data_IF_359837887050
#
_entry.id   IF_359837887050
#
_cell.length_a   1.000
_cell.length_b   1.000
_cell.length_c   1.000
_cell.angle_alpha   90.00
_cell.angle_beta   90.00
_cell.angle_gamma   90.00
#
_symmetry.space_group_name_H-M   'P 1'
#
loop_
_entity.id
_entity.type
_entity.pdbx_description
1 polymer ?
#
# COMPACT_ATOMS: atom_id res chain seq x y z
N UNK A 1 -13.81 -9.17 3.41
CA UNK A 1 -13.23 -9.62 2.71
C UNK A 1 -12.26 -10.33 3.53
N UNK A 2 -12.31 -11.34 3.39
CA UNK A 2 -11.90 -12.55 3.83
C UNK A 2 -10.09 -12.19 3.80
N UNK A 3 -9.46 -12.76 4.95
CA UNK A 3 -7.48 -12.96 5.47
C UNK A 3 -6.67 -13.08 4.13
N UNK A 4 -7.64 -14.43 3.24
CA UNK A 4 -7.36 -14.63 1.88
C UNK A 4 -7.15 -13.69 0.90
N UNK A 5 -8.27 -13.32 1.07
CA UNK A 5 -8.61 -12.18 -0.13
C UNK A 5 -7.38 -11.02 0.29
N UNK A 6 -7.47 -10.61 1.63
CA UNK A 6 -6.51 -9.74 1.48
C UNK A 6 -5.02 -9.86 1.19
N UNK A 7 -4.54 -11.30 1.46
CA UNK A 7 -3.47 -11.92 0.65
C UNK A 7 -3.13 -11.43 -0.64
N UNK A 8 -4.27 -11.94 -1.45
CA UNK A 8 -4.16 -11.67 -2.81
C UNK A 8 -4.11 -9.88 -3.06
N UNK A 9 -4.74 -9.14 -2.58
CA UNK A 9 -4.70 -8.12 -2.65
C UNK A 9 -3.27 -7.29 -2.23
N UNK A 10 -2.89 -7.50 -1.55
CA UNK A 10 -0.90 -7.27 -1.27
C UNK A 10 -0.61 -7.65 -1.72
N UNK A 11 -0.01 -9.10 -2.66
CA UNK A 11 0.41 -9.18 -3.41
C UNK A 11 0.36 -8.48 -4.67
N UNK A 12 -1.04 -7.97 -5.16
CA UNK A 12 -1.31 -6.77 -6.78
C UNK A 12 -0.56 -6.20 -6.08
N UNK A 13 -0.39 -5.18 -5.08
CA UNK A 13 0.13 -4.04 -4.71
C UNK A 13 1.22 -4.02 -4.46
N UNK A 14 1.99 -5.08 -4.50
CA UNK A 14 3.34 -5.50 -4.32
C UNK A 14 3.81 -5.54 -5.92
N UNK A 15 3.37 -6.23 -6.74
CA UNK A 15 3.49 -6.03 -8.15
C UNK A 15 3.49 -5.11 -9.03
N UNK A 16 2.54 -4.08 -8.69
CA UNK A 16 2.59 -3.23 -8.70
C UNK A 16 3.21 -1.62 -8.36
N UNK A 17 3.62 -2.00 -7.27
CA UNK A 17 4.53 -1.24 -6.95
C UNK A 17 5.80 -1.50 -7.59
N UNK A 18 6.28 -2.57 -7.56
CA UNK A 18 7.49 -3.08 -8.05
C UNK A 18 7.31 -2.93 -9.79
N UNK A 19 6.73 -2.46 -10.63
CA UNK A 19 6.41 -2.65 -11.98
C UNK A 19 7.03 -0.84 -12.09
N UNK A 20 6.54 -0.02 -11.29
CA UNK A 20 6.87 1.34 -11.18
C UNK A 20 8.22 1.69 -10.65
N UNK A 21 9.13 0.77 -9.80
CA UNK A 21 10.71 1.31 -9.17
C UNK A 21 11.06 0.49 -10.84
N UNK A 22 10.74 -0.36 -11.44
CA UNK A 22 11.65 -1.04 -12.61
C UNK A 22 11.52 0.04 -13.86
N UNK A 23 10.24 0.83 -13.87
CA UNK A 23 9.96 2.12 -14.72
C UNK A 23 10.92 3.06 -14.37
N UNK A 24 10.85 3.53 -13.35
CA UNK A 24 11.65 4.60 -12.74
C UNK A 24 13.14 4.58 -12.89
N UNK A 25 13.98 3.07 -12.87
CA UNK A 25 15.01 2.46 -12.39
C UNK A 25 15.67 2.84 -14.36
N UNK A 26 14.51 2.87 -15.34
CA UNK A 26 15.00 2.83 -16.70
C UNK A 26 15.02 4.42 -16.84
N UNK A 27 14.93 4.99 -16.05
CA UNK A 27 14.26 6.81 -16.36
C UNK A 27 12.70 7.28 -16.59
N UNK A 28 11.79 6.08 -16.27
CA UNK A 28 10.46 6.69 -16.95
C UNK A 28 10.10 7.26 -15.45
N UNK A 29 9.31 8.40 -15.35
CA UNK A 29 8.71 9.20 -14.50
C UNK A 29 7.48 8.51 -14.38
N UNK A 30 7.12 8.16 -12.99
CA UNK A 30 5.70 7.66 -12.56
C UNK A 30 5.12 8.47 -12.01
N UNK A 31 4.07 9.00 -12.55
CA UNK A 31 3.47 9.84 -11.61
C UNK A 31 1.86 8.86 -11.13
N UNK A 32 1.29 9.08 -9.79
CA UNK A 32 0.40 8.83 -9.23
C UNK A 32 -0.75 9.55 -8.61
N UNK A 33 -2.26 9.22 -8.86
CA UNK A 33 -3.23 10.29 -8.59
C UNK A 33 -3.44 9.05 -7.60
N UNK A 34 -4.00 10.11 -6.62
CA UNK A 34 -5.03 9.30 -5.32
C UNK A 34 -6.05 10.52 -4.75
N UNK A 35 -7.37 9.79 -4.72
CA UNK A 35 -8.19 10.48 -3.84
C UNK A 35 -7.71 11.15 -2.91
N UNK A 36 -8.15 11.91 -2.35
CA UNK A 36 -7.99 12.88 -0.71
C UNK A 36 -9.05 12.23 0.39
N UNK A 37 -8.71 11.68 1.31
CA UNK A 37 -9.83 11.25 2.33
C UNK A 37 -9.89 12.23 3.19
N UNK A 38 -10.71 12.49 3.91
CA UNK A 38 -10.49 13.28 5.87
C UNK A 38 -10.19 12.41 6.63
N UNK A 39 -9.29 13.05 7.90
CA UNK A 39 -8.79 12.11 8.90
C UNK A 39 -9.77 12.90 9.32
N UNK A 40 -9.95 12.21 10.53
CA UNK A 40 -11.29 12.94 11.96
C UNK A 40 -10.48 12.13 13.30
N UNK A 41 -10.68 12.59 14.21
CA UNK A 41 -10.67 12.77 15.24
C UNK A 41 -11.29 11.62 15.92
N UNK A 42 -10.82 10.73 17.33
CA UNK A 42 -11.26 9.53 17.76
C UNK A 42 -12.89 9.55 17.56
N UNK A 43 -13.23 10.71 17.90
CA UNK A 43 -15.10 10.68 17.78
C UNK A 43 -15.56 10.95 16.40
N UNK A 44 -15.11 10.90 15.50
CA UNK A 44 -15.47 10.75 14.29
C UNK A 44 -15.89 12.39 13.74
N UNK A 45 -16.07 13.61 15.12
CA UNK A 45 -16.72 14.65 14.54
C UNK A 45 -16.03 15.89 13.95
N UNK A 46 -14.52 15.76 14.19
CA UNK A 46 -13.84 17.27 13.35
C UNK A 46 -12.69 16.04 12.59
N UNK A 47 -12.69 16.85 11.00
CA UNK A 47 -11.32 16.95 10.98
C UNK A 47 -10.05 17.61 11.02
N UNK A 48 -9.28 16.81 11.22
CA UNK A 48 -7.58 16.54 12.17
C UNK A 48 -6.80 16.78 10.85
N UNK A 49 -7.00 16.55 9.54
CA UNK A 49 -6.09 16.31 8.55
C UNK A 49 -7.04 15.52 7.18
N UNK A 50 -5.97 15.83 6.19
CA UNK A 50 -5.74 14.91 5.25
C UNK A 50 -5.03 13.92 4.97
N UNK A 51 -5.15 12.73 4.25
CA UNK A 51 -4.23 11.61 3.91
C UNK A 51 -4.70 11.00 2.00
N UNK A 52 -4.12 10.60 1.52
CA UNK A 52 -4.53 10.05 0.07
C UNK A 52 -5.05 8.72 0.53
N UNK A 53 -6.39 8.36 -0.45
CA UNK A 53 -6.64 6.96 -0.60
C UNK A 53 -6.05 5.98 -0.92
N UNK A 54 -4.86 5.92 0.08
CA UNK A 54 -3.75 4.36 -0.34
C UNK A 54 -3.09 3.94 0.36
N UNK A 55 -2.50 2.69 0.08
CA UNK A 55 -1.82 1.84 1.03
C UNK A 55 -0.73 2.47 1.64
N UNK A 56 -0.46 2.28 3.08
CA UNK A 56 0.30 3.32 3.82
C UNK A 56 1.57 3.63 3.68
N UNK A 57 1.90 2.14 2.83
CA UNK A 57 3.33 2.59 2.71
C UNK A 57 3.66 2.93 1.01
N UNK A 58 2.67 3.00 0.45
CA UNK A 58 3.19 3.48 -0.68
C UNK A 58 3.74 5.10 -1.14
N UNK A 59 3.35 5.88 0.34
CA UNK A 59 4.14 7.24 0.23
C UNK A 59 5.25 6.98 0.30
N UNK A 60 6.00 6.11 1.02
CA UNK A 60 7.90 6.01 1.02
C UNK A 60 8.48 5.68 -0.36
N UNK A 61 7.72 5.50 -1.23
CA UNK A 61 7.82 4.87 -2.85
C UNK A 61 8.58 6.47 -3.81
N UNK A 62 7.39 7.22 -3.19
CA UNK A 62 7.54 8.87 -4.44
C UNK A 62 8.31 9.69 -3.62
N UNK A 63 9.53 10.40 -4.81
CA UNK A 63 10.10 11.60 -4.05
C UNK A 63 9.80 12.20 -4.01
N UNK A 64 8.36 12.84 -4.80
CA UNK A 64 8.07 14.13 -4.46
C UNK A 64 6.45 13.74 -4.03
N UNK A 65 5.48 14.05 -3.31
CA UNK A 65 4.47 14.25 -2.88
C UNK A 65 3.64 15.29 -2.78
N UNK A 66 2.46 15.71 -3.60
CA UNK A 66 2.34 16.86 -3.67
C UNK A 66 0.62 16.70 -3.40
N UNK A 67 -0.39 18.04 -1.88
CA UNK A 67 -1.40 17.95 -2.21
C UNK A 67 -2.06 18.90 -3.01
N UNK A 68 -3.07 18.81 -3.99
CA UNK A 68 -3.36 19.74 -4.99
C UNK A 68 -4.70 20.24 -4.25
N UNK A 69 -5.16 21.19 -4.34
CA UNK A 69 -6.50 22.11 -3.99
C UNK A 69 -6.42 23.21 -5.01
N UNK A 70 -7.79 23.95 -5.21
CA UNK A 70 -8.29 24.89 -5.61
C UNK A 70 -8.80 26.47 -4.29
N UNK A 71 -8.34 27.07 -5.07
CA UNK A 71 -8.71 28.71 -4.24
C UNK A 71 -9.80 29.37 -4.88
N UNK A 72 -11.11 29.93 -4.84
CA UNK A 72 -11.80 30.77 -5.26
C UNK A 72 -10.96 32.47 -5.46
N UNK A 73 -11.22 33.06 -6.10
CA UNK A 73 -10.30 34.33 -6.23
C UNK A 73 -11.69 35.12 -5.70
N UNK A 74 -11.40 36.54 -5.42
CA UNK A 74 -11.92 37.41 -5.22
C UNK A 74 -12.94 37.93 -6.65
N UNK A 75 -12.62 37.96 -7.72
CA UNK A 75 -12.93 38.14 -9.12
C UNK A 75 -13.92 36.90 -9.40
N UNK A 76 -14.00 35.96 -8.49
CA UNK A 76 -14.47 34.55 -8.96
C UNK A 76 -14.48 33.49 -9.53
N UNK A 77 -12.90 33.86 -10.07
CA UNK A 77 -12.13 33.00 -10.75
C UNK A 77 -11.32 31.36 -9.45
N UNK A 78 -10.79 30.76 -10.33
CA UNK A 78 -10.56 29.35 -9.43
C UNK A 78 -8.89 29.33 -9.96
N UNK A 79 -7.96 29.37 -8.84
CA UNK A 79 -6.62 29.31 -9.04
C UNK A 79 -6.12 28.08 -8.39
N UNK A 80 -5.49 27.13 -9.55
CA UNK A 80 -5.05 26.00 -9.12
C UNK A 80 -3.60 25.86 -8.16
N UNK A 81 -3.34 25.34 -6.73
CA UNK A 81 -2.30 25.10 -6.09
C UNK A 81 -2.04 23.57 -5.53
N UNK A 82 -0.82 23.62 -5.43
CA UNK A 82 -0.12 22.14 -4.55
C UNK A 82 0.09 22.55 -3.48
N UNK A 83 0.48 22.04 -1.88
CA UNK A 83 1.31 21.94 -1.39
C UNK A 83 2.04 20.56 -0.85
N UNK A 84 2.91 20.84 -0.84
CA UNK A 84 4.62 20.03 -0.96
C UNK A 84 4.34 19.34 0.60
N UNK A 85 3.61 18.31 0.42
CA UNK A 85 3.61 17.35 1.44
C UNK A 85 5.00 16.67 2.22
N UNK A 86 5.73 16.24 0.47
CA UNK A 86 7.31 15.67 0.75
C UNK A 86 7.88 16.13 -0.36
N UNK A 87 9.08 16.03 -0.33
CA UNK A 87 10.22 16.41 -1.35
C UNK A 87 11.69 15.59 -0.99
N UNK A 88 11.75 14.70 -1.79
CA UNK A 88 13.51 14.32 -1.24
C UNK A 88 14.65 14.85 -2.39
N UNK A 89 13.87 15.54 -3.37
CA UNK A 89 14.53 16.27 -4.23
C UNK A 89 15.63 17.12 -3.36
N UNK A 90 14.81 17.91 -2.26
CA UNK A 90 14.97 19.31 -2.02
C UNK A 90 15.31 20.05 -3.42
N UNK A 91 14.28 20.36 -4.20
CA UNK A 91 13.74 21.88 -5.21
C UNK A 91 12.91 22.28 -4.24
N UNK A 92 12.03 21.90 -4.03
CA UNK A 92 10.83 22.30 -2.80
C UNK A 92 11.10 22.36 -1.02
N UNK A 93 10.22 22.64 -1.01
CA UNK A 93 10.39 22.90 1.13
C UNK A 93 9.05 22.01 1.11
N UNK A 94 8.68 21.65 2.05
CA UNK A 94 8.17 20.90 2.67
C UNK A 94 6.79 21.66 3.49
N UNK A 95 5.72 21.96 3.10
CA UNK A 95 4.88 22.74 4.09
C UNK A 95 4.55 23.99 2.28
N UNK A 96 5.37 23.94 1.83
CA UNK A 96 5.38 24.89 0.27
C UNK A 96 4.25 25.35 -0.18
N UNK A 97 3.80 25.98 -0.94
CA UNK A 97 2.28 26.06 -1.62
C UNK A 97 3.14 27.02 -2.91
N UNK A 98 2.71 26.22 -3.76
CA UNK A 98 2.38 26.46 -5.61
C UNK A 98 1.67 26.48 -5.95
N UNK A 99 1.39 27.52 -6.72
CA UNK A 99 0.64 28.27 -7.51
C UNK A 99 1.12 27.61 -9.10
N UNK A 100 0.17 26.80 -9.75
CA UNK A 100 0.06 26.11 -11.02
C UNK A 100 0.71 25.34 -11.29
N UNK A 101 1.21 24.14 -10.14
CA UNK A 101 2.31 23.30 -10.02
C UNK A 101 2.44 22.44 -11.19
N UNK A 102 3.99 22.38 -11.98
CA UNK A 102 4.23 21.69 -13.47
C UNK A 102 5.76 20.70 -13.08
N UNK A 103 5.71 20.23 -13.83
CA UNK A 103 7.19 19.19 -14.00
C UNK A 103 8.47 20.08 -13.93
N UNK A 104 7.56 20.78 -14.20
CA UNK A 104 9.11 22.03 -14.82
C UNK A 104 10.25 22.55 -13.74
N UNK A 105 9.12 22.51 -12.61
CA UNK A 105 9.67 22.92 -10.91
C UNK A 105 11.00 21.64 -10.61
N UNK A 106 11.12 20.57 -10.82
CA UNK A 106 11.85 19.80 -10.63
C UNK A 106 12.71 19.49 -12.03
N UNK A 107 12.10 19.72 -13.11
CA UNK A 107 13.04 19.18 -14.58
C UNK A 107 14.58 19.22 -14.46
N UNK A 108 15.07 20.16 -13.82
CA UNK A 108 17.07 20.38 -13.84
C UNK A 108 17.45 19.57 -13.06
N UNK A 109 16.47 19.12 -11.97
CA UNK A 109 16.98 17.75 -10.97
C UNK A 109 16.90 16.38 -11.76
N UNK A 110 15.93 16.41 -12.05
CA UNK A 110 15.66 15.03 -12.77
C UNK A 110 16.64 14.53 -14.57
N UNK A 111 16.65 16.44 -14.60
CA UNK A 111 17.87 15.88 -16.09
C UNK A 111 19.18 15.32 -15.86
N UNK A 112 19.68 16.63 -14.05
CA UNK A 112 21.00 15.77 -13.85
C UNK A 112 21.05 14.71 -13.28
N UNK A 113 20.01 14.00 -13.00
CA UNK A 113 19.91 12.31 -12.73
C UNK A 113 19.93 11.57 -14.09
N UNK A 114 19.87 11.96 -15.18
CA UNK A 114 19.94 11.23 -16.43
C UNK A 114 21.26 10.51 -16.57
N UNK A 115 21.57 9.29 -16.67
CA UNK A 115 22.74 8.52 -16.95
C UNK A 115 23.00 8.00 -15.91
N UNK A 116 22.92 8.40 -14.86
CA UNK A 116 23.14 7.82 -13.31
C UNK A 116 22.99 6.37 -13.32
N UNK A 117 23.12 5.16 -13.86
CA UNK A 117 22.70 3.43 -13.64
C UNK A 117 22.48 3.34 -12.08
N UNK A 118 21.14 2.99 -11.48
CA UNK A 118 20.68 2.30 -10.55
C UNK A 118 20.96 1.06 -10.31
N UNK A 119 21.63 0.51 -9.80
CA UNK A 119 21.64 -0.44 -9.35
C UNK A 119 20.71 -1.53 -8.62
N UNK A 120 18.78 -1.25 -9.30
CA UNK A 120 18.20 -2.17 -9.05
C UNK A 120 18.03 -3.85 -8.65
N UNK A 121 19.30 -4.58 -9.07
CA UNK A 121 19.18 -6.29 -9.46
C UNK A 121 18.82 -6.84 -8.27
N UNK A 122 19.57 -6.02 -6.69
CA UNK A 122 19.55 -6.14 -5.51
C UNK A 122 17.80 -6.27 -5.18
N UNK A 123 17.14 -5.24 -5.42
CA UNK A 123 16.11 -5.25 -4.66
C UNK A 123 15.10 -5.89 -5.52
N UNK A 124 14.92 -6.05 -6.86
CA UNK A 124 14.08 -7.27 -7.49
C UNK A 124 14.81 -8.51 -7.11
N UNK A 125 15.67 -9.11 -6.87
CA UNK A 125 15.92 -10.16 -5.95
C UNK A 125 15.39 -10.67 -4.71
N UNK A 126 15.36 -9.18 -4.22
CA UNK A 126 14.65 -9.59 -2.71
C UNK A 126 13.27 -9.51 -2.70
N UNK A 127 12.77 -8.66 -3.57
CA UNK A 127 10.91 -8.26 -3.33
C UNK A 127 11.00 -9.77 -4.17
N UNK A 128 11.38 -10.31 -5.46
CA UNK A 128 10.79 -11.57 -5.78
C UNK A 128 11.12 -13.03 -4.99
N UNK A 129 12.26 -13.13 -4.42
CA UNK A 129 12.08 -14.05 -3.26
C UNK A 129 10.72 -13.86 -1.48
N UNK A 130 10.88 -12.63 -1.65
CA UNK A 130 10.05 -12.06 -0.80
C UNK A 130 8.42 -12.56 -1.02
N UNK A 131 7.86 -12.26 -2.12
CA UNK A 131 6.91 -12.72 -3.00
C UNK A 131 6.74 -13.93 -3.23
N UNK A 132 7.37 -14.96 -3.60
CA UNK A 132 7.45 -16.23 -3.79
C UNK A 132 7.46 -17.26 -2.05
N UNK A 133 7.82 -16.34 -0.98
CA UNK A 133 8.11 -17.22 0.28
C UNK A 133 6.26 -16.77 0.65
N UNK A 134 5.29 -15.10 0.24
CA UNK A 134 4.17 -15.15 0.82
C UNK A 134 3.43 -15.95 -0.05
N UNK A 135 3.76 -16.35 -1.01
CA UNK A 135 2.70 -17.00 -2.30
C UNK A 135 3.00 -18.53 -1.44
N UNK A 136 4.29 -19.10 -1.18
CA UNK A 136 3.90 -20.00 -0.60
C UNK A 136 3.66 -20.96 0.72
N UNK A 137 3.63 -19.41 1.76
CA UNK A 137 2.89 -19.76 2.70
C UNK A 137 1.45 -19.70 2.77
N UNK A 138 0.71 -18.96 2.02
CA UNK A 138 -0.62 -18.91 1.32
C UNK A 138 -1.22 -19.53 1.28
N UNK A 139 -0.12 -21.04 0.36
CA UNK A 139 -0.89 -21.78 -0.48
C UNK A 139 -0.64 -22.95 0.78
N UNK A 140 0.26 -22.63 1.85
CA UNK A 140 0.27 -24.05 2.90
C UNK A 140 -0.50 -23.59 3.80
N UNK A 141 -0.71 -22.70 4.48
CA UNK A 141 -1.77 -22.18 4.89
C UNK A 141 -3.77 -22.59 4.89
N UNK A 142 -3.68 -22.56 3.37
CA UNK A 142 -4.99 -23.40 2.57
C UNK A 142 -5.21 -24.58 2.39
N UNK A 143 -3.99 -25.11 2.40
CA UNK A 143 -4.09 -26.36 2.26
C UNK A 143 -4.33 -27.10 4.10
N UNK A 144 -3.45 -26.42 4.96
CA UNK A 144 -3.42 -26.89 6.22
C UNK A 144 -5.15 -26.41 6.79
N UNK A 145 -5.87 -25.33 6.00
CA UNK A 145 -7.16 -25.17 7.09
C UNK A 145 -8.15 -26.13 6.00
N UNK A 146 -7.97 -26.93 4.76
CA UNK A 146 -8.87 -28.09 3.98
C UNK A 146 -8.09 -28.99 4.66
N UNK A 147 -7.23 -29.46 4.91
CA UNK A 147 -7.21 -31.20 5.68
C UNK A 147 -7.88 -30.68 6.85
N UNK A 148 -7.64 -30.02 7.95
CA UNK A 148 -8.36 -29.38 8.97
C UNK A 148 -9.91 -29.64 8.74
N UNK A 149 -10.21 -29.22 7.85
CA UNK A 149 -11.99 -29.15 7.61
C UNK A 149 -12.16 -30.34 7.38
N UNK A 150 -11.40 -31.51 6.82
CA UNK A 150 -11.88 -32.73 6.48
C UNK A 150 -11.70 -33.50 7.35
N UNK A 151 -10.54 -33.15 8.53
CA UNK A 151 -10.52 -33.51 9.68
C UNK A 151 -11.68 -33.45 10.76
N UNK A 152 -11.90 -32.10 10.89
CA UNK A 152 -13.43 -31.99 11.74
C UNK A 152 -14.70 -32.63 11.48
N UNK A 153 -15.08 -32.70 9.86
CA UNK A 153 -16.27 -33.63 8.80
C UNK A 153 -15.83 -34.71 9.34
N UNK A 154 -14.97 -35.54 10.07
CA UNK A 154 -14.92 -36.70 10.66
C UNK A 154 -15.17 -37.27 12.28
N UNK A 155 -15.19 -36.10 12.97
CA UNK A 155 -15.95 -35.97 13.97
C UNK A 155 -17.18 -35.80 14.32
N UNK A 156 -17.69 -36.82 15.16
CA UNK A 156 -19.13 -36.70 15.15
C UNK A 156 -19.22 -36.41 16.72
N UNK A 157 -18.22 -36.76 17.42
CA UNK A 157 -18.60 -36.66 19.42
C UNK A 157 -17.98 -34.92 19.75
N UNK A 158 -19.18 -34.22 20.52
CA UNK A 158 -18.85 -32.90 20.59
C UNK A 158 -17.37 -32.66 21.74
N UNK A 159 -17.29 -33.50 22.43
CA UNK A 159 -16.08 -33.39 23.48
C UNK A 159 -14.25 -33.63 22.83
N UNK A 160 -14.66 -33.95 21.20
CA UNK A 160 -13.62 -34.23 20.69
C UNK A 160 -13.66 -33.13 19.65
N UNK A 161 -14.56 -32.49 19.21
CA UNK A 161 -14.36 -31.23 18.38
C UNK A 161 -14.22 -30.28 19.43
N UNK A 162 -14.77 -30.12 21.10
CA UNK A 162 -13.88 -29.16 21.79
C UNK A 162 -12.57 -29.61 22.32
N UNK A 163 -12.02 -30.24 22.21
CA UNK A 163 -11.05 -30.66 22.26
C UNK A 163 -10.12 -30.14 21.63
N UNK A 164 -10.20 -30.38 19.57
CA UNK A 164 -9.35 -30.11 18.75
C UNK A 164 -9.66 -28.44 18.82
N UNK A 165 -10.57 -27.72 19.00
CA UNK A 165 -10.50 -26.52 18.64
C UNK A 165 -9.73 -25.74 19.94
N UNK A 166 -9.44 -26.01 21.37
CA UNK A 166 -8.49 -26.29 22.34
C UNK A 166 -7.18 -26.03 21.46
N UNK A 167 -6.85 -26.98 20.64
CA UNK A 167 -5.51 -27.41 20.27
C UNK A 167 -5.03 -26.62 19.09
N UNK A 168 -6.46 -26.11 18.18
CA UNK A 168 -6.67 -25.13 17.12
C UNK A 168 -5.84 -23.56 18.14
N UNK A 169 -6.56 -23.08 19.09
CA UNK A 169 -6.52 -22.07 19.67
C UNK A 169 -5.21 -21.57 20.37
N UNK A 170 -4.37 -22.77 20.72
CA UNK A 170 -3.16 -22.93 21.54
C UNK A 170 -1.90 -23.04 20.33
N UNK A 171 -2.51 -23.19 19.35
CA UNK A 171 -1.01 -23.11 18.21
C UNK A 171 -1.97 -21.89 16.83
N UNK A 172 -2.60 -21.07 17.51
CA UNK A 172 -2.82 -19.43 17.16
C UNK A 172 -3.91 -19.96 15.71
N UNK A 173 -4.10 -21.14 15.09
CA UNK A 173 -5.44 -20.96 14.30
C UNK A 173 -6.69 -20.54 14.52
N UNK A 174 -7.27 -19.42 14.19
CA UNK A 174 -8.54 -18.94 14.46
C UNK A 174 -9.61 -19.68 14.27
N UNK A 175 -10.45 -19.93 14.57
CA UNK A 175 -11.88 -20.90 14.86
C UNK A 175 -12.97 -20.11 13.56
N UNK A 176 -12.74 -18.58 13.70
CA UNK A 176 -13.32 -17.63 12.80
C UNK A 176 -13.21 -17.56 11.65
N UNK A 177 -12.46 -18.50 11.26
CA UNK A 177 -11.96 -18.62 9.30
C UNK A 177 -12.89 -19.94 9.02
N UNK A 178 -12.63 -20.56 9.56
CA UNK A 178 -14.02 -21.36 9.43
C UNK A 178 -14.90 -21.57 9.24
N UNK A 179 -16.08 -20.62 10.66
CA UNK A 179 -17.04 -20.26 10.52
C UNK A 179 -17.80 -19.68 9.37
N UNK A 180 -17.08 -18.68 7.99
CA UNK A 180 -17.02 -17.98 7.35
C UNK A 180 -17.55 -18.36 5.88
N UNK A 181 -18.12 -19.81 5.79
CA UNK A 181 -18.25 -19.77 4.60
C UNK A 181 -19.56 -20.87 4.64
#
# INVERSE_FOLDING_TARGET
>A
ISVKQWGRIKIINMKLQQAKIDLSSKGTHVVSVAQEIELKDDDGKKVIGYKPDMHKSVKFDYDTILRHYTKKEKDGSVSFWAEVIKDRTNVTKVGQQIENPCFDIWKDYYDSMNGLETNTTSYKNDLKTSTESMIDQADKSEALAAEFKDILKTFKDKDTLLKVNKLMKDKGVSIKELEMQ
#
